data_IF_598962932701
#
_entry.id   IF_598962932701
#
_cell.length_a   1.000
_cell.length_b   1.000
_cell.length_c   1.000
_cell.angle_alpha   90.00
_cell.angle_beta   90.00
_cell.angle_gamma   90.00
#
_symmetry.space_group_name_H-M   'P 1'
#
loop_
_entity.id
_entity.type
_entity.pdbx_description
1 polymer ?
#
# COMPACT_ATOMS: atom_id res chain seq x y z
N UNK A 1 -10.14 37.70 -15.71
CA UNK A 1 -9.33 36.20 -16.04
C UNK A 1 -8.84 35.46 -15.01
N UNK A 2 -9.48 34.68 -14.56
CA UNK A 2 -8.39 34.14 -13.13
C UNK A 2 -8.82 32.31 -13.11
N UNK A 3 -8.01 31.78 -13.30
CA UNK A 3 -7.37 30.57 -12.81
C UNK A 3 -8.16 29.43 -12.68
N UNK A 4 -8.33 28.17 -14.25
CA UNK A 4 -8.64 27.14 -14.12
C UNK A 4 -7.54 25.68 -13.17
N UNK A 5 -8.34 25.57 -12.51
CA UNK A 5 -7.58 24.74 -11.58
C UNK A 5 -7.08 23.77 -12.64
N UNK A 6 -5.73 23.47 -12.70
CA UNK A 6 -5.05 22.13 -13.46
C UNK A 6 -4.82 21.69 -12.35
N UNK A 7 -5.20 20.28 -12.67
CA UNK A 7 -4.74 18.71 -11.37
C UNK A 7 -3.87 18.06 -12.24
N UNK A 8 -2.52 18.10 -11.74
CA UNK A 8 -1.75 16.77 -12.30
C UNK A 8 -1.39 16.03 -11.35
N UNK A 9 -2.01 15.46 -11.78
CA UNK A 9 -1.60 13.90 -10.67
C UNK A 9 -1.54 12.75 -11.79
N UNK A 10 -0.18 12.43 -11.45
CA UNK A 10 0.07 11.09 -12.31
C UNK A 10 -0.78 9.56 -12.03
N UNK A 11 -1.47 8.90 -12.96
CA UNK A 11 -2.17 7.89 -12.78
C UNK A 11 -1.02 6.91 -13.56
N UNK A 12 -0.86 6.01 -13.23
CA UNK A 12 -0.40 4.65 -13.90
C UNK A 12 -1.40 3.66 -13.83
N UNK A 13 -1.74 3.16 -15.73
CA UNK A 13 -2.95 2.09 -16.08
C UNK A 13 -1.65 0.71 -16.04
N UNK A 14 -2.25 -0.27 -15.41
CA UNK A 14 -1.40 -1.22 -15.13
C UNK A 14 -2.25 -2.95 -16.01
N UNK A 15 -1.90 -3.56 -16.95
CA UNK A 15 -2.28 -5.33 -17.12
C UNK A 15 -2.27 -5.78 -15.73
N UNK A 16 -3.61 -6.29 -15.19
CA UNK A 16 -2.95 -7.36 -14.42
C UNK A 16 -3.23 -8.73 -14.76
N UNK A 17 -1.74 -9.17 -14.50
CA UNK A 17 -1.65 -10.76 -15.13
C UNK A 17 -1.84 -11.71 -13.60
N UNK A 18 -2.47 -12.60 -13.56
CA UNK A 18 -2.88 -13.46 -12.56
C UNK A 18 -2.89 -15.04 -12.41
N UNK A 19 -2.01 -15.71 -12.68
CA UNK A 19 -2.19 -17.13 -12.87
C UNK A 19 -2.34 -17.96 -11.95
N UNK A 20 -3.55 -19.18 -11.61
CA UNK A 20 -4.46 -19.65 -10.74
C UNK A 20 -5.33 -18.75 -10.27
N UNK A 21 -5.20 -18.08 -9.32
CA UNK A 21 -6.08 -16.87 -8.98
C UNK A 21 -6.15 -15.58 -9.16
N UNK A 22 -7.60 -15.40 -9.37
CA UNK A 22 -8.12 -13.69 -9.47
C UNK A 22 -7.37 -12.82 -8.83
N UNK A 23 -7.49 -11.79 -9.33
CA UNK A 23 -6.76 -10.35 -8.47
C UNK A 23 -7.89 -10.06 -7.60
N UNK A 24 -9.04 -10.38 -7.11
CA UNK A 24 -9.96 -9.82 -6.76
C UNK A 24 -9.75 -10.68 -5.75
N UNK A 25 -9.72 -12.34 -5.46
CA UNK A 25 -9.73 -13.66 -4.82
C UNK A 25 -8.43 -13.05 -3.92
N UNK A 26 -7.55 -12.57 -4.43
CA UNK A 26 -6.52 -12.41 -3.12
C UNK A 26 -6.53 -11.17 -2.67
N UNK A 27 -7.15 -10.18 -2.81
CA UNK A 27 -7.07 -8.82 -2.19
C UNK A 27 -8.32 -9.34 -1.05
N UNK A 28 -9.79 -9.82 -1.56
CA UNK A 28 -10.18 -10.26 -0.41
C UNK A 28 -9.76 -11.12 0.60
N UNK A 29 -9.15 -12.02 0.18
CA UNK A 29 -8.43 -13.06 0.97
C UNK A 29 -6.94 -11.92 2.47
N UNK A 30 -6.56 -11.51 1.63
CA UNK A 30 -5.62 -10.41 2.23
C UNK A 30 -6.29 -9.23 3.13
N UNK A 31 -7.87 -8.94 2.37
CA UNK A 31 -8.08 -8.19 3.51
C UNK A 31 -8.77 -8.39 4.51
N UNK A 32 -9.04 -10.19 4.99
CA UNK A 32 -9.54 -10.50 5.70
C UNK A 32 -8.15 -10.81 7.09
N UNK A 33 -6.73 -10.74 6.40
CA UNK A 33 -5.80 -10.59 7.60
C UNK A 33 -5.83 -9.96 8.46
N UNK A 34 -5.28 -9.77 9.96
CA UNK A 34 -5.20 -8.98 10.89
C UNK A 34 -3.72 -9.21 11.48
N UNK A 35 -3.59 -8.66 12.63
CA UNK A 35 -2.41 -8.50 13.49
C UNK A 35 -1.10 -8.49 12.96
N UNK A 36 0.07 -9.38 12.92
CA UNK A 36 1.41 -9.35 12.22
C UNK A 36 1.10 -9.94 11.13
N UNK A 37 -0.12 -10.87 10.41
CA UNK A 37 -0.20 -11.35 8.85
C UNK A 37 -0.32 -10.35 8.09
N UNK A 38 -1.40 -9.53 8.37
CA UNK A 38 -1.72 -8.10 7.36
C UNK A 38 -0.39 -7.28 7.00
N UNK A 39 1.39 -7.27 7.67
CA UNK A 39 2.27 -6.83 7.06
C UNK A 39 3.17 -7.42 6.42
N UNK A 40 3.48 -7.02 5.35
CA UNK A 40 4.72 -7.42 4.56
C UNK A 40 6.13 -6.67 4.92
N UNK A 41 7.39 -6.89 5.27
CA UNK A 41 8.45 -6.19 5.85
C UNK A 41 8.86 -6.22 4.48
N UNK A 42 9.77 -4.93 4.01
CA UNK A 42 10.87 -4.87 3.07
C UNK A 42 12.48 -5.07 3.91
N UNK A 43 12.66 -6.15 3.42
CA UNK A 43 14.05 -6.41 4.01
C UNK A 43 15.17 -4.94 4.10
N UNK A 44 15.96 -4.71 5.37
CA UNK A 44 16.82 -4.11 5.83
C UNK A 44 15.82 -2.33 6.10
N UNK A 45 14.70 -2.61 6.20
CA UNK A 45 14.01 -1.26 6.68
C UNK A 45 12.64 -1.51 7.80
N UNK A 46 12.72 -0.95 8.56
CA UNK A 46 11.39 -0.71 9.44
C UNK A 46 10.44 0.03 9.21
N UNK A 47 10.40 -0.39 7.97
CA UNK A 47 8.74 -0.11 6.89
C UNK A 47 8.19 -1.28 7.25
N UNK A 48 6.73 -1.07 7.17
CA UNK A 48 5.35 -2.49 7.14
C UNK A 48 4.99 -1.67 5.78
N UNK A 49 4.44 -3.15 4.96
CA UNK A 49 3.23 -2.48 3.87
C UNK A 49 2.03 -3.20 4.63
N UNK A 50 1.22 -2.89 4.26
CA UNK A 50 -0.41 -3.18 4.20
C UNK A 50 -1.27 -2.90 3.18
N UNK A 51 -2.37 -3.63 3.45
CA UNK A 51 -3.53 -3.11 2.33
C UNK A 51 -4.43 -2.57 3.29
N UNK A 52 -4.64 -0.83 3.25
CA UNK A 52 -5.12 -0.62 4.35
C UNK A 52 -6.77 -0.22 4.19
N UNK A 53 -7.04 -0.08 2.92
CA UNK A 53 -8.74 -0.75 2.58
C UNK A 53 -9.17 -1.01 1.03
N UNK A 54 -10.16 -1.72 1.13
CA UNK A 54 -10.83 -2.34 -0.04
C UNK A 54 -12.03 -2.35 -0.17
N UNK A 55 -12.65 -2.23 -0.72
CA UNK A 55 -14.18 -2.08 -1.36
C UNK A 55 -14.80 -2.37 -2.61
N UNK A 56 -15.73 -3.13 -2.64
CA UNK A 56 -16.13 -3.82 -3.98
C UNK A 56 -17.24 -2.75 -4.41
N UNK A 57 -17.11 -2.05 -5.50
CA UNK A 57 -18.44 -1.44 -6.56
C UNK A 57 -18.73 -1.27 -7.57
N UNK A 58 -20.01 -2.15 -7.99
CA UNK A 58 -19.99 -2.67 -9.32
C UNK A 58 -18.81 -3.49 -10.12
N UNK A 59 -18.59 -3.33 -10.47
CA UNK A 59 -17.36 -4.10 -11.67
C UNK A 59 -15.80 -3.70 -11.16
N UNK A 60 -16.12 -3.19 -10.36
CA UNK A 60 -14.68 -2.49 -9.75
C UNK A 60 -14.19 -2.44 -7.79
N UNK A 61 -12.61 -3.14 -8.04
CA UNK A 61 -12.73 -2.29 -6.90
C UNK A 61 -11.73 -1.47 -6.16
N UNK A 62 -11.88 -0.71 -5.29
CA UNK A 62 -11.19 0.17 -4.65
C UNK A 62 -10.55 0.04 -3.73
N UNK A 63 -9.11 0.36 -3.71
CA UNK A 63 -8.44 0.28 -2.38
C UNK A 63 -7.39 1.29 -2.12
N UNK A 64 -6.45 0.74 -1.06
CA UNK A 64 -5.27 1.66 -1.12
C UNK A 64 -4.26 0.73 -0.39
N UNK A 65 -3.15 0.95 -0.66
CA UNK A 65 -1.94 0.42 -0.02
C UNK A 65 -1.09 1.39 0.68
N UNK A 66 -0.89 1.44 2.04
CA UNK A 66 -0.34 2.27 3.09
C UNK A 66 1.42 1.53 3.08
N UNK A 67 2.34 2.46 3.29
CA UNK A 67 3.50 1.93 3.88
C UNK A 67 3.31 2.68 5.73
N UNK A 68 3.81 1.85 6.53
CA UNK A 68 4.07 2.55 8.03
C UNK A 68 5.41 2.64 7.82
N UNK A 69 6.07 3.47 8.35
CA UNK A 69 7.68 3.95 8.62
C UNK A 69 7.53 4.07 10.22
N UNK A 70 8.68 3.17 10.85
CA UNK A 70 8.33 3.09 12.60
C UNK A 70 9.51 3.34 12.98
N UNK A 71 10.53 4.08 12.02
CA UNK A 71 12.12 4.53 12.45
C UNK A 71 12.09 6.23 11.59
N UNK A 72 13.38 6.70 11.81
CA UNK A 72 13.79 7.88 11.09
C UNK A 72 12.62 8.91 10.73
N UNK A 73 11.48 9.07 11.45
CA UNK A 73 10.56 9.98 11.26
C UNK A 73 10.96 11.74 11.81
N UNK A 74 10.53 12.40 10.19
CA UNK A 74 10.95 13.75 11.06
C UNK A 74 10.84 13.86 12.21
N UNK A 75 11.50 15.09 12.84
CA UNK A 75 11.52 16.42 13.95
C UNK A 75 10.06 17.09 13.47
N UNK A 76 9.94 17.71 14.51
CA UNK A 76 9.36 18.75 14.87
C UNK A 76 9.78 19.99 15.12
N UNK A 77 9.70 21.17 14.18
CA UNK A 77 10.21 22.53 14.18
C UNK A 77 9.48 23.14 14.61
N UNK A 78 9.71 24.30 15.15
CA UNK A 78 9.52 26.06 15.77
C UNK A 78 9.07 27.28 14.86
N UNK A 79 8.45 27.42 14.31
CA UNK A 79 8.56 28.79 13.59
C UNK A 79 9.17 29.76 14.34
N UNK A 80 10.38 30.60 13.65
CA UNK A 80 10.76 31.13 14.22
C UNK A 80 12.09 30.76 15.19
N UNK A 81 12.50 29.49 15.74
CA UNK A 81 13.19 28.79 16.37
C UNK A 81 14.33 28.16 15.24
N UNK A 82 15.19 27.67 15.96
CA UNK A 82 16.38 27.08 15.67
C UNK A 82 16.05 25.35 16.04
N UNK A 83 15.28 25.20 16.89
CA UNK A 83 15.51 24.11 17.81
C UNK A 83 14.03 23.17 17.03
N UNK A 84 14.27 22.30 16.89
CA UNK A 84 13.52 20.71 16.46
C UNK A 84 13.39 19.71 17.72
N UNK A 85 12.36 19.13 17.96
CA UNK A 85 12.15 18.15 18.71
C UNK A 85 11.53 16.93 18.44
N UNK A 86 11.92 15.89 18.83
CA UNK A 86 10.98 14.24 18.10
C UNK A 86 9.85 14.50 17.60
N UNK A 87 9.16 14.05 16.70
CA UNK A 87 8.00 13.45 16.93
C UNK A 87 7.67 12.15 17.99
N UNK A 88 6.53 12.90 18.71
CA UNK A 88 6.34 11.96 20.20
C UNK A 88 5.31 11.27 19.33
N UNK A 89 5.54 9.65 18.92
CA UNK A 89 4.43 8.55 18.13
C UNK A 89 4.79 7.78 19.70
N UNK A 90 3.55 6.94 20.19
CA UNK A 90 4.08 5.73 20.82
C UNK A 90 4.77 4.09 20.55
N UNK A 91 5.05 3.73 20.61
CA UNK A 91 6.29 2.28 20.49
C UNK A 91 5.78 1.34 19.20
N UNK A 92 4.24 1.27 19.06
CA UNK A 92 3.54 0.65 17.80
C UNK A 92 2.81 1.64 17.22
N UNK A 93 3.22 3.16 17.33
CA UNK A 93 2.87 4.23 16.57
C UNK A 93 3.88 4.63 15.16
N UNK A 94 3.50 4.72 14.02
CA UNK A 94 4.39 5.41 13.08
C UNK A 94 3.54 6.74 11.54
N UNK A 95 4.19 6.77 10.94
CA UNK A 95 3.99 7.49 9.97
C UNK A 95 3.54 6.98 8.95
N UNK A 96 2.42 7.04 8.54
CA UNK A 96 1.33 6.34 7.18
C UNK A 96 1.41 7.09 5.95
N UNK A 97 2.11 6.47 5.10
CA UNK A 97 1.90 7.23 3.73
C UNK A 97 1.23 6.24 2.75
N UNK A 98 -0.06 6.81 1.93
CA UNK A 98 -0.88 5.94 1.50
C UNK A 98 -0.79 6.18 0.22
N UNK A 99 -1.39 5.23 -1.05
CA UNK A 99 -1.37 5.01 -2.57
C UNK A 99 -2.66 4.64 -2.81
N UNK A 100 -3.26 5.20 -3.27
CA UNK A 100 -4.71 4.72 -3.79
C UNK A 100 -4.69 3.97 -5.00
N UNK A 101 -5.28 3.20 -5.39
CA UNK A 101 -5.74 2.39 -6.96
C UNK A 101 -7.05 1.95 -6.93
N UNK A 102 -7.36 1.77 -7.72
CA UNK A 102 -8.98 0.98 -8.49
C UNK A 102 -8.63 -0.10 -9.82
N UNK A 103 -9.22 -1.16 -9.33
CA UNK A 103 -9.18 -2.20 -10.15
C UNK A 103 -10.36 -2.86 -11.03
N UNK A 104 -10.53 -2.37 -12.57
CA UNK A 104 -11.14 -2.52 -13.10
C UNK A 104 -11.46 -4.04 -13.43
N UNK A 105 -12.45 -4.87 -13.00
CA UNK A 105 -12.54 -6.15 -13.39
C UNK A 105 -12.33 -7.03 -14.88
N UNK A 106 -13.67 -6.36 -15.33
CA UNK A 106 -13.78 -6.69 -17.01
C UNK A 106 -12.68 -6.34 -17.60
N UNK A 107 -11.85 -5.04 -17.75
CA UNK A 107 -10.67 -4.84 -18.28
C UNK A 107 -9.54 -5.38 -17.76
N UNK A 108 -9.24 -6.05 -16.46
CA UNK A 108 -7.99 -6.35 -16.18
C UNK A 108 -7.58 -5.35 -16.32
N UNK A 109 -7.58 -4.20 -15.62
CA UNK A 109 -6.76 -3.27 -15.82
C UNK A 109 -6.71 -2.24 -14.17
N UNK A 110 -5.57 -2.20 -13.33
CA UNK A 110 -5.08 -1.87 -12.14
C UNK A 110 -4.89 -0.21 -12.66
N UNK A 111 -5.35 1.09 -11.51
CA UNK A 111 -5.34 2.39 -12.27
C UNK A 111 -4.61 2.56 -10.70
N UNK A 112 -3.16 3.00 -10.16
CA UNK A 112 -2.91 3.42 -9.29
C UNK A 112 -2.26 5.34 -9.20
N UNK A 113 -2.32 5.48 -8.21
CA UNK A 113 -1.94 6.67 -8.69
C UNK A 113 -0.45 6.43 -8.22
N UNK A 114 0.37 7.74 -8.56
CA UNK A 114 1.61 8.44 -8.19
C UNK A 114 1.99 8.92 -7.08
N UNK A 115 2.11 8.37 -5.60
CA UNK A 115 2.50 9.01 -4.97
C UNK A 115 4.27 8.86 -4.40
N UNK A 116 4.80 9.88 -5.03
CA UNK A 116 6.09 10.28 -4.56
C UNK A 116 6.47 9.51 -2.86
N UNK A 117 5.92 9.71 -2.33
CA UNK A 117 6.04 9.33 -0.92
C UNK A 117 5.37 8.11 -0.26
N UNK A 118 4.34 7.94 -1.16
CA UNK A 118 3.77 6.43 -0.56
C UNK A 118 4.01 5.03 -1.65
N UNK A 119 3.77 4.23 -1.13
CA UNK A 119 3.72 3.00 -1.82
C UNK A 119 3.96 2.90 -3.45
N UNK A 120 4.86 2.43 -4.22
CA UNK A 120 4.67 2.33 -5.63
C UNK A 120 3.94 1.36 -6.31
N UNK A 121 3.47 1.12 -7.04
CA UNK A 121 2.77 0.12 -7.71
C UNK A 121 3.45 -1.50 -7.55
N UNK A 122 4.92 -1.37 -7.80
CA UNK A 122 5.96 -2.54 -7.61
C UNK A 122 5.85 -3.21 -6.33
N UNK A 123 5.49 -1.73 -5.34
CA UNK A 123 5.53 -2.35 -3.46
C UNK A 123 4.13 -3.27 -3.19
N UNK A 124 2.82 -2.62 -3.93
CA UNK A 124 1.79 -3.51 -3.98
C UNK A 124 1.49 -4.72 -4.53
N UNK A 125 2.47 -4.77 -5.82
CA UNK A 125 2.61 -6.28 -6.52
C UNK A 125 3.59 -7.24 -5.39
N UNK A 126 4.85 -6.31 -4.56
CA UNK A 126 5.23 -7.74 -4.01
C UNK A 126 4.71 -7.90 -2.56
N UNK A 127 3.96 -7.10 -2.09
CA UNK A 127 2.77 -7.43 -1.15
C UNK A 127 1.66 -8.47 -1.20
N UNK A 128 1.07 -8.02 -2.21
CA UNK A 128 -0.11 -9.60 -2.78
C UNK A 128 0.56 -10.61 -2.91
N UNK A 129 1.69 -10.76 -3.61
CA UNK A 129 2.36 -12.12 -4.25
C UNK A 129 2.92 -12.42 -2.35
N UNK A 130 3.80 -11.90 -1.93
CA UNK A 130 4.31 -12.25 -0.32
C UNK A 130 2.68 -13.20 0.38
N UNK A 131 1.71 -12.37 0.59
CA UNK A 131 0.59 -12.72 1.05
C UNK A 131 -0.03 -13.84 -0.05
N UNK A 132 -0.40 -14.01 -0.93
CA UNK A 132 -0.80 -15.13 -1.59
C UNK A 132 0.09 -16.20 -1.42
N UNK A 133 1.36 -16.16 -1.38
CA UNK A 133 2.24 -17.12 -0.53
C UNK A 133 2.13 -17.88 0.65
N UNK A 134 1.70 -17.05 1.27
CA UNK A 134 1.46 -17.40 2.98
C UNK A 134 0.31 -17.78 2.86
N UNK A 135 -0.45 -17.56 2.01
CA UNK A 135 -2.04 -17.84 2.23
C UNK A 135 -2.51 -19.01 1.16
N UNK A 136 -1.42 -19.17 0.30
CA UNK A 136 -1.88 -20.30 -1.08
C UNK A 136 -0.78 -20.95 -1.21
N UNK A 137 0.72 -21.09 -0.85
CA UNK A 137 1.39 -21.83 -0.96
C UNK A 137 1.53 -22.63 -0.66
N UNK A 138 1.61 -24.26 -1.43
CA UNK A 138 2.25 -25.69 -0.91
C UNK A 138 2.78 -25.52 0.54
N UNK A 139 2.65 -26.12 1.60
CA UNK A 139 3.74 -26.06 2.62
C UNK A 139 4.68 -27.00 1.95
N UNK A 140 5.98 -26.15 1.77
CA UNK A 140 7.10 -26.96 1.41
C UNK A 140 7.74 -28.58 2.42
N UNK A 141 7.24 -29.22 1.97
CA UNK A 141 7.71 -30.37 2.66
C UNK A 141 9.48 -30.46 2.98
N UNK A 142 9.71 -30.00 3.63
CA UNK A 142 11.26 -30.18 4.18
C UNK A 142 11.28 -31.44 4.77
N UNK A 143 12.08 -32.39 4.06
CA UNK A 143 12.29 -33.99 3.98
C UNK A 143 13.60 -33.58 5.11
#
# INVERSE_FOLDING_TARGET
>A
MENGATLQRKIYFLKVLSEGRSFDEILSAIDELDGDDMYSREEGRDERLFLRSFEQKNDMYRGSIARLRLNGLPSLGQLHARDTRLLQVAEDEGLVETTHFIFFKTSGILAIEYNHYGPRASALDSHLNAKANLLFGEPSNIS
#
